data_IF_573967256233
#
_entry.id   IF_573967256233
#
_cell.length_a   1.000
_cell.length_b   1.000
_cell.length_c   1.000
_cell.angle_alpha   90.00
_cell.angle_beta   90.00
_cell.angle_gamma   90.00
#
_symmetry.space_group_name_H-M   'P 1'
#
loop_
_entity.id
_entity.type
_entity.pdbx_description
1 polymer ?
#
# COMPACT_ATOMS: atom_id res chain seq x y z
N UNK A 1 10.82 12.34 -6.33
CA UNK A 1 10.54 12.24 -5.28
C UNK A 1 8.69 11.95 -4.85
N UNK A 2 8.26 11.12 -4.76
CA UNK A 2 7.09 10.95 -4.82
C UNK A 2 6.21 12.20 -3.77
N UNK A 3 5.08 12.98 -4.47
CA UNK A 3 4.35 13.98 -3.56
C UNK A 3 3.83 13.12 -2.54
N UNK A 4 3.39 13.72 -1.13
CA UNK A 4 3.03 13.15 0.16
C UNK A 4 1.41 12.92 -0.25
N UNK A 5 1.13 11.94 0.12
CA UNK A 5 -0.50 11.32 -0.21
C UNK A 5 -0.87 11.29 1.19
N UNK A 6 -1.48 12.39 2.09
CA UNK A 6 -1.90 12.32 3.58
C UNK A 6 -3.32 11.62 3.21
N UNK A 7 -3.64 11.83 2.53
CA UNK A 7 -5.40 10.84 2.32
C UNK A 7 -5.12 9.35 1.96
N UNK A 8 -4.30 8.78 1.40
CA UNK A 8 -4.00 7.77 0.90
C UNK A 8 -3.54 6.92 2.53
N UNK A 9 -2.92 7.62 3.29
CA UNK A 9 -2.01 7.08 4.62
C UNK A 9 -3.05 6.98 5.63
N UNK A 10 -3.96 8.26 5.85
CA UNK A 10 -5.55 7.66 6.57
C UNK A 10 -6.17 6.48 6.03
N UNK A 11 -6.26 6.29 4.95
CA UNK A 11 -7.46 5.51 4.38
C UNK A 11 -6.29 4.32 4.69
N UNK A 12 -5.63 3.92 4.27
CA UNK A 12 -4.46 2.60 4.58
C UNK A 12 -4.62 2.17 6.12
N UNK A 13 -4.36 2.96 6.95
CA UNK A 13 -4.18 3.36 8.32
C UNK A 13 -5.84 2.75 8.74
N UNK A 14 -7.02 3.37 8.10
CA UNK A 14 -8.39 2.75 8.22
C UNK A 14 -8.96 1.65 8.11
N UNK A 15 -7.76 1.12 7.05
CA UNK A 15 -8.60 -0.08 6.45
C UNK A 15 -7.74 -1.23 7.29
N UNK A 16 -6.40 -0.70 7.73
CA UNK A 16 -5.87 -1.65 8.83
C UNK A 16 -6.65 -1.66 10.07
N UNK A 17 -6.79 -0.99 10.46
CA UNK A 17 -8.03 -0.85 11.42
C UNK A 17 -9.04 -1.94 11.76
N UNK A 18 -9.33 -1.78 10.52
CA UNK A 18 -11.29 -2.27 9.86
C UNK A 18 -10.48 -3.61 9.84
N UNK A 19 -9.65 -4.10 8.87
CA UNK A 19 -8.99 -5.64 9.59
C UNK A 19 -8.80 -6.40 10.50
N UNK A 20 -8.31 -5.47 11.91
CA UNK A 20 -8.02 -6.39 12.79
C UNK A 20 -9.54 -6.38 13.57
N UNK A 21 -10.22 -5.60 13.59
CA UNK A 21 -11.74 -5.89 13.84
C UNK A 21 -12.48 -6.53 12.98
N UNK A 22 -12.47 -7.03 11.88
CA UNK A 22 -12.85 -8.06 11.13
C UNK A 22 -12.09 -9.32 11.34
N UNK A 23 -10.58 -9.38 11.72
CA UNK A 23 -10.25 -10.89 11.88
C UNK A 23 -10.84 -10.74 13.63
N UNK A 24 -11.06 -10.13 14.42
CA UNK A 24 -11.56 -10.65 15.65
C UNK A 24 -12.94 -11.10 15.67
N UNK A 25 -14.09 -10.28 14.71
CA UNK A 25 -15.07 -10.55 14.50
C UNK A 25 -15.16 -11.90 14.19
N UNK A 26 -14.28 -12.65 12.82
CA UNK A 26 -14.16 -13.74 12.38
C UNK A 26 -13.72 -14.69 13.27
N UNK A 27 -13.13 -14.96 14.00
CA UNK A 27 -12.77 -15.58 15.45
C UNK A 27 -13.67 -15.76 16.01
N UNK A 28 -13.94 -14.63 16.33
CA UNK A 28 -15.35 -15.13 17.69
C UNK A 28 -16.37 -15.55 16.76
N UNK A 29 -16.71 -15.34 15.70
CA UNK A 29 -17.84 -16.17 14.88
C UNK A 29 -18.07 -17.58 14.55
N UNK A 30 -16.64 -17.92 14.41
CA UNK A 30 -16.19 -19.27 13.92
C UNK A 30 -16.71 -20.34 14.86
N UNK A 31 -17.58 -21.43 14.24
CA UNK A 31 -17.62 -22.10 15.14
C UNK A 31 -16.95 -23.73 15.93
N UNK A 32 -17.18 -23.12 17.00
CA UNK A 32 -16.58 -23.91 17.98
C UNK A 32 -16.41 -25.34 17.77
N UNK A 33 -17.06 -26.22 17.03
CA UNK A 33 -16.86 -27.59 16.66
C UNK A 33 -15.81 -28.21 15.77
N UNK A 34 -15.28 -27.16 15.18
CA UNK A 34 -14.07 -27.06 14.22
C UNK A 34 -13.10 -26.40 14.64
N UNK A 35 -12.27 -25.80 15.58
CA UNK A 35 -11.32 -25.54 16.44
C UNK A 35 -11.28 -26.15 17.74
N UNK A 36 -10.15 -26.51 18.01
CA UNK A 36 -9.94 -26.69 19.38
C UNK A 36 -9.54 -25.89 20.26
N UNK A 37 -10.40 -24.42 20.25
CA UNK A 37 -10.11 -23.47 20.53
C UNK A 37 -11.26 -24.00 21.88
N UNK A 38 -10.72 -24.03 23.28
CA UNK A 38 -11.68 -24.18 24.42
C UNK A 38 -12.50 -22.95 24.69
N UNK A 39 -13.86 -23.65 25.27
CA UNK A 39 -14.60 -22.49 25.05
C UNK A 39 -14.55 -21.44 26.51
N UNK A 40 -13.40 -21.33 26.99
CA UNK A 40 -12.56 -20.10 28.42
C UNK A 40 -12.23 -19.25 27.31
N UNK A 41 -11.53 -18.96 26.00
CA UNK A 41 -10.92 -18.03 25.31
C UNK A 41 -11.62 -17.16 24.00
N UNK A 42 -12.64 -16.76 24.84
CA UNK A 42 -13.64 -15.92 23.93
C UNK A 42 -12.94 -14.38 24.05
N UNK A 43 -12.30 -14.26 23.05
CA UNK A 43 -11.64 -12.80 22.75
C UNK A 43 -12.22 -11.78 23.07
N UNK A 44 -12.09 -10.88 24.30
CA UNK A 44 -12.85 -9.91 24.50
C UNK A 44 -12.05 -8.75 24.95
N UNK A 45 -12.68 -8.17 25.92
CA UNK A 45 -12.48 -6.46 26.43
C UNK A 45 -11.49 -7.13 28.02
N UNK A 46 -11.92 -7.99 28.47
CA UNK A 46 -10.82 -8.03 29.62
C UNK A 46 -10.39 -8.92 29.38
N UNK A 47 -9.55 -10.41 28.20
CA UNK A 47 -8.58 -11.18 27.38
C UNK A 47 -7.46 -9.62 27.58
N UNK A 48 -8.16 -9.19 26.60
CA UNK A 48 -7.28 -7.57 26.12
C UNK A 48 -6.93 -6.82 26.92
N UNK A 49 -7.44 -6.07 27.71
CA UNK A 49 -7.13 -5.22 28.76
C UNK A 49 -5.84 -6.55 29.86
N UNK A 50 -6.16 -7.47 30.04
CA UNK A 50 -5.15 -8.19 30.89
C UNK A 50 -3.53 -8.33 30.18
N UNK A 51 -3.58 -8.69 28.83
CA UNK A 51 -2.66 -8.65 27.71
C UNK A 51 -1.92 -7.63 27.02
N UNK A 52 -2.72 -6.33 27.97
CA UNK A 52 -2.03 -4.71 27.15
C UNK A 52 -1.28 -4.61 28.83
N UNK A 53 -1.81 -4.67 29.40
CA UNK A 53 -1.21 -4.65 31.17
C UNK A 53 -0.50 -5.15 31.33
N UNK A 54 0.22 -7.25 30.87
CA UNK A 54 1.07 -7.60 31.58
C UNK A 54 1.92 -7.62 30.21
N UNK A 55 2.86 -6.94 29.77
CA UNK A 55 3.66 -6.87 28.20
C UNK A 55 4.48 -7.76 28.82
N UNK A 56 5.08 -8.60 28.33
CA UNK A 56 6.10 -9.28 28.10
C UNK A 56 7.45 -9.87 27.17
N UNK A 57 8.46 -10.39 27.53
CA UNK A 57 9.75 -10.35 26.19
C UNK A 57 8.72 -11.75 26.12
N UNK A 58 8.68 -12.18 24.98
CA UNK A 58 8.14 -13.37 24.25
C UNK A 58 8.28 -14.62 23.69
N UNK A 59 8.40 -15.58 24.25
CA UNK A 59 9.24 -17.01 24.38
C UNK A 59 8.66 -17.77 22.45
N UNK A 60 8.32 -16.92 21.84
CA UNK A 60 7.85 -17.36 20.31
C UNK A 60 9.07 -17.66 19.48
N UNK A 61 8.75 -18.62 18.70
CA UNK A 61 9.71 -19.43 17.59
C UNK A 61 10.34 -18.25 17.20
N UNK A 62 11.64 -18.29 16.84
CA UNK A 62 12.61 -16.94 15.98
C UNK A 62 12.26 -17.03 15.08
N UNK A 63 11.45 -17.93 14.04
CA UNK A 63 10.81 -17.65 12.79
C UNK A 63 9.81 -16.23 12.89
N UNK A 64 8.81 -16.44 13.82
CA UNK A 64 7.86 -15.46 14.06
C UNK A 64 8.11 -13.94 14.64
N UNK A 65 8.94 -13.73 15.23
CA UNK A 65 9.83 -12.36 16.01
C UNK A 65 10.74 -12.19 14.73
N UNK A 66 11.57 -13.15 14.45
CA UNK A 66 12.71 -12.82 13.87
C UNK A 66 12.64 -12.48 11.79
N UNK A 67 11.58 -13.48 11.77
CA UNK A 67 11.46 -13.30 10.10
C UNK A 67 9.52 -12.68 9.78
N UNK A 68 8.62 -13.18 10.35
CA UNK A 68 7.32 -13.01 9.80
C UNK A 68 7.01 -11.40 10.53
N UNK A 69 7.48 -11.11 11.81
CA UNK A 69 7.29 -10.09 11.87
C UNK A 69 8.32 -8.42 11.12
N UNK A 70 9.61 -8.46 10.95
CA UNK A 70 10.15 -8.18 10.18
C UNK A 70 9.76 -7.98 8.55
N UNK A 71 9.18 -8.99 8.19
CA UNK A 71 8.24 -9.10 7.03
C UNK A 71 7.33 -7.77 6.92
N UNK A 72 6.59 -8.08 7.78
CA UNK A 72 5.27 -7.39 8.04
C UNK A 72 5.58 -6.15 8.47
N UNK A 73 6.90 -5.25 8.98
CA UNK A 73 7.32 -4.40 9.05
C UNK A 73 7.65 -3.74 8.01
N UNK A 74 8.23 -4.67 7.23
CA UNK A 74 9.36 -4.49 5.73
C UNK A 74 7.68 -3.99 4.39
N UNK A 75 6.82 -4.57 4.91
CA UNK A 75 5.21 -4.13 4.41
C UNK A 75 4.83 -2.68 4.62
N UNK A 76 4.70 -2.63 6.06
CA UNK A 76 4.20 -1.28 6.51
C UNK A 76 4.97 -0.06 6.04
N UNK A 77 6.09 -0.21 6.01
CA UNK A 77 7.59 0.48 5.78
C UNK A 77 7.37 0.89 4.23
N UNK A 78 7.23 -0.09 3.43
CA UNK A 78 7.05 -0.13 2.17
C UNK A 78 5.50 0.77 1.63
N UNK A 79 4.57 0.74 2.47
CA UNK A 79 3.31 1.10 2.17
C UNK A 79 3.35 2.81 2.57
N UNK A 80 4.14 2.87 2.79
CA UNK A 80 4.48 4.25 3.47
C UNK A 80 5.11 5.20 2.04
N UNK A 81 6.12 4.77 2.18
CA UNK A 81 7.06 5.12 0.68
C UNK A 81 6.33 5.12 -0.69
N UNK A 82 5.55 4.21 -1.15
CA UNK A 82 4.62 4.30 -1.67
C UNK A 82 3.40 5.83 -1.60
N UNK A 83 3.33 6.02 -0.81
CA UNK A 83 2.72 7.51 -0.35
C UNK A 83 3.30 8.66 0.10
N UNK A 84 4.55 8.43 -0.39
CA UNK A 84 5.65 9.58 -0.32
C UNK A 84 6.40 10.09 1.07
N UNK A 85 6.34 9.34 1.86
CA UNK A 85 7.00 9.28 3.08
C UNK A 85 8.78 8.87 2.73
N UNK A 86 9.51 9.21 3.64
CA UNK A 86 10.90 8.77 3.27
C UNK A 86 11.63 8.57 4.71
N UNK A 87 12.82 7.39 4.90
CA UNK A 87 13.60 7.78 5.70
C UNK A 87 13.03 7.18 6.88
N UNK A 88 13.50 8.12 8.11
CA UNK A 88 12.25 8.23 9.50
C UNK A 88 11.16 7.94 9.27
N UNK A 89 10.33 8.61 8.19
CA UNK A 89 9.03 9.15 8.42
C UNK A 89 8.44 7.92 8.12
N UNK A 90 8.81 7.02 7.31
CA UNK A 90 8.21 5.69 6.85
C UNK A 90 8.56 4.67 8.04
N UNK A 91 10.00 4.68 8.67
CA UNK A 91 10.02 4.06 10.16
C UNK A 91 9.10 4.47 11.06
N UNK A 92 8.65 5.35 11.52
CA UNK A 92 7.49 6.34 12.24
C UNK A 92 6.36 5.20 11.87
N UNK A 93 5.70 5.61 10.55
CA UNK A 93 4.57 4.87 10.26
C UNK A 93 4.19 3.20 9.96
N UNK A 94 5.65 2.68 10.01
CA UNK A 94 5.44 1.42 10.17
C UNK A 94 5.94 1.14 12.00
N UNK A 95 6.02 2.15 12.42
CA UNK A 95 6.07 1.55 13.80
C UNK A 95 4.77 1.55 14.39
N UNK A 96 4.18 2.91 13.73
CA UNK A 96 2.63 3.05 13.91
C UNK A 96 1.68 1.98 14.00
N UNK A 97 1.97 1.39 12.64
CA UNK A 97 1.25 0.08 12.28
C UNK A 97 1.46 -1.23 13.27
N UNK A 98 2.70 -1.07 13.22
CA UNK A 98 2.95 -2.50 14.28
C UNK A 98 2.64 -2.15 15.40
N UNK A 99 2.43 -1.33 16.46
CA UNK A 99 1.88 -0.94 17.48
C UNK A 99 0.45 -1.05 17.90
N UNK A 100 -0.22 -0.41 16.45
CA UNK A 100 -1.61 -1.00 16.32
C UNK A 100 -2.36 -2.18 16.17
N UNK A 101 -1.34 -3.17 15.56
CA UNK A 101 -1.74 -4.50 15.46
C UNK A 101 -1.65 -5.23 16.71
N UNK A 102 0.18 -5.43 17.73
CA UNK A 102 0.29 -5.51 18.78
C UNK A 102 -0.72 -5.56 20.03
N UNK A 103 -1.22 -3.52 20.21
CA UNK A 103 -2.02 -3.66 20.97
C UNK A 103 -3.11 -3.88 20.53
N UNK A 104 -3.71 -4.31 19.38
CA UNK A 104 -5.18 -4.30 18.45
C UNK A 104 -5.17 -6.39 18.74
N UNK A 105 -5.07 -6.83 17.83
CA UNK A 105 -5.33 -8.24 17.68
C UNK A 105 -4.57 -9.11 18.13
N UNK A 106 -3.37 -9.09 18.62
CA UNK A 106 -2.67 -9.92 18.92
C UNK A 106 -2.94 -9.41 20.51
N UNK A 107 -2.78 -8.34 21.02
CA UNK A 107 -3.41 -8.15 22.49
C UNK A 107 -4.31 -9.00 22.67
N UNK A 108 -5.35 -9.05 21.72
CA UNK A 108 -6.87 -9.57 22.51
C UNK A 108 -6.93 -11.49 22.58
N UNK A 109 -5.64 -11.90 22.19
CA UNK A 109 -5.30 -13.34 22.23
C UNK A 109 -3.67 -13.51 22.75
N UNK A 110 -2.59 -13.03 23.08
CA UNK A 110 -1.43 -12.67 23.81
C UNK A 110 -1.63 -11.97 24.30
N UNK A 111 -0.27 -11.67 25.18
CA UNK A 111 -0.14 -10.56 26.12
C UNK A 111 0.98 -9.75 24.86
N UNK A 112 0.79 -8.26 24.99
CA UNK A 112 2.16 -6.88 24.06
C UNK A 112 3.59 -7.42 24.23
N UNK A 113 4.25 -7.54 23.59
CA UNK A 113 5.58 -8.06 23.28
C UNK A 113 6.61 -6.95 23.13
N UNK A 114 7.04 -6.80 24.35
CA UNK A 114 8.54 -5.90 24.20
C UNK A 114 9.11 -5.82 22.78
N UNK A 115 9.62 -7.07 22.61
CA UNK A 115 10.14 -7.56 21.34
C UNK A 115 9.80 -7.11 20.53
N UNK A 116 8.76 -7.47 19.78
CA UNK A 116 7.91 -7.32 18.45
C UNK A 116 7.51 -6.02 18.38
N UNK A 117 7.54 -5.08 19.53
CA UNK A 117 7.29 -3.55 19.14
C UNK A 117 8.61 -3.03 18.58
N UNK A 118 9.64 -3.73 18.74
CA UNK A 118 11.11 -2.85 18.67
C UNK A 118 11.22 -3.44 17.26
N UNK A 119 11.11 -4.87 17.20
CA UNK A 119 12.17 -5.42 16.29
C UNK A 119 10.97 -5.37 14.90
N UNK A 120 9.74 -5.50 15.29
CA UNK A 120 8.98 -5.36 13.76
C UNK A 120 9.22 -3.93 12.87
N UNK A 121 9.25 -3.00 13.74
CA UNK A 121 9.40 -1.55 12.58
C UNK A 121 11.09 -1.67 12.35
N UNK A 122 12.45 -2.05 13.54
CA UNK A 122 13.39 -1.55 13.30
C UNK A 122 14.07 -2.69 12.21
N UNK A 123 13.62 -3.53 12.49
CA UNK A 123 14.09 -4.69 11.51
C UNK A 123 13.51 -4.42 9.99
N UNK A 124 12.37 -4.45 10.02
CA UNK A 124 11.32 -4.01 8.66
C UNK A 124 11.67 -3.12 8.13
N UNK A 125 11.49 -2.20 8.81
CA UNK A 125 12.07 -0.84 8.16
C UNK A 125 13.37 -0.91 7.20
N UNK A 126 14.91 -1.84 8.14
CA UNK A 126 15.90 -2.21 7.02
C UNK A 126 15.11 -2.94 6.10
N UNK A 127 14.48 -4.16 6.22
CA UNK A 127 14.39 -4.75 5.02
C UNK A 127 13.71 -4.02 4.12
N UNK A 128 12.51 -3.15 4.24
CA UNK A 128 11.60 -2.70 3.56
C UNK A 128 12.15 -1.42 2.63
N UNK A 129 13.89 -0.71 3.41
CA UNK A 129 14.17 0.26 2.35
C UNK A 129 15.44 -0.48 1.62
N UNK A 130 16.12 -1.52 2.09
CA UNK A 130 17.52 -1.95 1.27
C UNK A 130 16.77 -3.26 0.71
N UNK A 131 15.67 -3.99 0.43
CA UNK A 131 15.15 -4.84 -0.22
C UNK A 131 13.99 -4.87 -1.05
N UNK A 132 12.86 -4.64 -0.07
CA UNK A 132 11.63 -4.21 -0.47
C UNK A 132 11.23 -3.58 -1.68
N UNK A 133 12.30 -1.70 -1.44
CA UNK A 133 11.57 -0.83 -1.80
C UNK A 133 12.43 -0.90 -3.25
N UNK A 134 14.01 -0.80 -3.71
CA UNK A 134 14.44 -1.28 -4.33
C UNK A 134 13.76 -2.35 -5.29
N UNK A 135 13.79 -3.00 -5.12
CA UNK A 135 13.13 -4.37 -5.77
C UNK A 135 11.36 -4.18 -6.63
N UNK A 136 10.59 -3.42 -5.96
CA UNK A 136 9.40 -2.71 -6.33
C UNK A 136 10.38 -1.48 -7.44
N UNK A 137 11.52 -0.73 -6.87
CA UNK A 137 11.42 0.52 -8.38
C UNK A 137 11.77 -0.03 -9.50
N UNK A 138 12.85 -1.56 -9.46
CA UNK A 138 13.36 -2.23 -10.32
C UNK A 138 12.24 -2.64 -11.13
N UNK A 139 10.85 -3.21 -10.89
CA UNK A 139 9.69 -3.65 -10.98
C UNK A 139 8.95 -2.76 -12.28
N UNK A 140 8.73 -1.59 -11.24
CA UNK A 140 7.59 -0.39 -11.53
C UNK A 140 8.43 0.17 -12.50
N UNK A 141 9.78 0.38 -13.15
CA UNK A 141 10.55 1.05 -13.84
C UNK A 141 10.58 0.49 -15.32
N UNK A 142 10.20 -1.05 -15.50
CA UNK A 142 10.09 -1.95 -16.76
C UNK A 142 8.92 -0.71 -17.51
N UNK A 143 9.29 -0.53 -18.77
CA UNK A 143 8.35 -0.35 -19.98
C UNK A 143 8.10 -1.14 -20.30
N UNK A 144 7.90 -2.30 -20.49
CA UNK A 144 7.51 -3.57 -20.61
C UNK A 144 6.16 -3.90 -19.87
N UNK A 145 5.03 -4.70 -20.19
CA UNK A 145 3.82 -4.92 -18.87
C UNK A 145 4.63 -5.83 -18.38
N UNK A 146 4.26 -6.08 -16.63
CA UNK A 146 4.50 -6.79 -16.38
C UNK A 146 4.23 -7.88 -15.98
N UNK A 147 5.38 -9.36 -16.07
CA UNK A 147 5.25 -10.40 -15.85
C UNK A 147 4.29 -10.87 -15.02
N UNK A 148 3.75 -12.18 -14.74
CA UNK A 148 2.97 -12.66 -13.41
C UNK A 148 4.12 -12.71 -11.87
N UNK A 149 5.22 -12.80 -12.26
CA UNK A 149 6.29 -12.68 -11.25
C UNK A 149 6.41 -11.46 -10.50
N UNK A 150 6.15 -10.19 -11.09
CA UNK A 150 6.18 -9.04 -11.20
C UNK A 150 5.28 -8.74 -10.24
N UNK A 151 4.34 -9.04 -10.78
CA UNK A 151 2.68 -9.19 -10.25
C UNK A 151 2.56 -9.56 -8.55
N UNK A 152 2.95 -10.45 -8.36
CA UNK A 152 3.45 -11.12 -7.64
C UNK A 152 4.33 -11.11 -6.37
N UNK A 153 5.55 -10.48 -6.88
CA UNK A 153 6.61 -9.45 -6.42
C UNK A 153 6.23 -8.29 -5.36
N UNK A 154 5.38 -7.66 -6.30
CA UNK A 154 4.46 -6.46 -5.76
C UNK A 154 3.49 -6.89 -4.59
N UNK A 155 2.80 -7.59 -4.71
CA UNK A 155 1.89 -8.09 -4.26
C UNK A 155 2.62 -8.55 -2.54
N UNK A 156 4.19 -9.42 -2.82
CA UNK A 156 4.90 -10.00 -2.01
C UNK A 156 5.15 -8.65 -0.48
N UNK A 157 5.95 -7.63 -1.62
CA UNK A 157 6.48 -6.55 -1.02
C UNK A 157 5.41 -5.26 -0.46
N UNK A 158 4.20 -5.89 -0.91
CA UNK A 158 3.08 -4.52 -0.17
C UNK A 158 2.12 -5.28 -0.12
N UNK A 159 1.55 -6.50 0.70
CA UNK A 159 0.17 -7.13 1.11
C UNK A 159 -1.01 -6.13 1.41
N UNK A 160 -0.76 -5.07 2.23
CA UNK A 160 -1.35 -4.24 2.54
C UNK A 160 -1.93 -3.55 1.23
N UNK A 161 -1.37 -2.98 -0.08
CA UNK A 161 -1.88 -2.34 -0.57
C UNK A 161 -2.81 -3.35 -1.84
N UNK A 162 -2.56 -4.51 -1.85
CA UNK A 162 -3.12 -5.87 -2.52
C UNK A 162 -4.89 -5.84 -1.59
N UNK A 163 -4.60 -5.69 -0.96
CA UNK A 163 -5.53 -5.70 0.23
C UNK A 163 -6.43 -4.84 -0.06
N UNK A 164 -5.99 -3.44 0.34
CA UNK A 164 -7.02 -2.32 0.18
C UNK A 164 -7.31 -1.89 -1.01
N UNK A 165 -6.27 -2.67 -2.13
CA UNK A 165 -7.24 -2.20 -3.81
C UNK A 165 -8.24 -3.14 -3.68
N UNK A 166 -8.62 -3.78 -3.34
CA UNK A 166 -9.53 -5.54 -3.35
C UNK A 166 -10.85 -4.58 -2.75
N UNK A 167 -10.69 -3.84 -1.39
CA UNK A 167 -11.65 -3.42 -0.59
C UNK A 167 -12.01 -2.36 -1.34
N UNK A 168 -11.20 -1.26 -1.76
CA UNK A 168 -11.36 -0.01 -3.12
C UNK A 168 -12.44 -0.56 -4.04
N UNK A 169 -12.01 -2.04 -4.63
CA UNK A 169 -12.96 -2.09 -5.33
C UNK A 169 -14.17 -3.21 -5.13
N UNK A 170 -14.38 -3.35 -3.69
CA UNK A 170 -15.46 -3.77 -3.42
C UNK A 170 -16.18 -2.60 -3.10
N UNK A 171 -15.73 -1.67 -2.72
CA UNK A 171 -16.84 0.21 -2.19
C UNK A 171 -16.85 1.39 -3.33
N UNK A 172 -16.72 0.38 -4.87
CA UNK A 172 -16.98 1.44 -5.75
C UNK A 172 -15.72 2.26 -5.72
N UNK A 173 -14.55 2.19 -5.32
CA UNK A 173 -13.69 3.63 -4.95
C UNK A 173 -12.27 3.20 -6.04
N UNK A 174 -12.06 4.37 -7.34
CA UNK A 174 -11.25 3.90 -8.19
C UNK A 174 -11.81 3.86 -9.77
N UNK A 175 -12.90 3.90 -9.63
CA UNK A 175 -13.63 3.77 -11.25
C UNK A 175 -13.25 5.51 -11.41
N UNK A 176 -12.61 6.13 -11.94
CA UNK A 176 -12.17 7.27 -12.57
C UNK A 176 -12.67 7.26 -14.17
N UNK A 177 -13.75 7.21 -14.59
CA UNK A 177 -14.05 7.43 -16.24
C UNK A 177 -13.91 8.86 -16.45
N UNK A 178 -12.47 8.92 -16.78
CA UNK A 178 -12.20 10.20 -17.74
C UNK A 178 -12.67 10.53 -18.96
N UNK A 179 -13.65 11.32 -19.62
CA UNK A 179 -14.00 11.20 -20.45
C UNK A 179 -13.19 12.42 -21.57
N UNK A 180 -12.04 12.10 -21.88
CA UNK A 180 -11.50 13.04 -22.32
C UNK A 180 -11.87 14.02 -23.97
N UNK A 181 -12.48 14.39 -24.25
CA UNK A 181 -13.22 15.47 -25.10
C UNK A 181 -11.65 15.90 -25.75
N UNK A 182 -12.07 15.87 -27.36
CA UNK A 182 -10.34 16.59 -27.95
C UNK A 182 -10.79 17.31 -28.01
N UNK A 183 -11.39 18.94 -27.21
CA UNK A 183 -11.15 20.23 -27.61
C UNK A 183 -9.71 20.98 -27.36
N UNK A 184 -9.02 20.30 -28.03
CA UNK A 184 -7.76 21.50 -28.16
C UNK A 184 -8.64 22.35 -28.83
N UNK A 185 -7.94 23.53 -28.16
CA UNK A 185 -8.25 25.10 -28.53
C UNK A 185 -7.05 24.80 -30.05
N UNK A 186 -7.50 25.48 -30.64
CA UNK A 186 -6.34 25.54 -31.96
C UNK A 186 -4.97 26.66 -31.64
N UNK A 187 -4.25 25.84 -31.00
CA UNK A 187 -3.36 26.87 -30.51
C UNK A 187 -2.11 26.97 -32.04
N UNK A 188 -2.69 28.14 -32.17
CA UNK A 188 -1.62 28.59 -33.73
C UNK A 188 -0.49 29.24 -33.29
N UNK A 189 0.49 27.99 -32.98
CA UNK A 189 2.02 28.57 -32.81
C UNK A 189 1.97 29.11 -34.22
N UNK A 190 2.13 30.84 -34.01
CA UNK A 190 2.84 31.78 -35.11
C UNK A 190 4.37 31.94 -34.62
N UNK A 191 5.15 30.64 -35.21
CA UNK A 191 6.73 31.23 -34.83
C UNK A 191 6.67 32.65 -35.76
N UNK A 192 7.41 33.47 -35.09
CA UNK A 192 8.02 34.77 -36.03
C UNK A 192 9.06 34.57 -36.42
N UNK A 193 9.22 34.34 -37.96
CA UNK A 193 10.36 34.57 -38.63
C UNK A 193 11.33 35.44 -38.33
N UNK A 194 12.54 34.89 -37.84
CA UNK A 194 13.65 36.16 -37.64
C UNK A 194 14.70 35.54 -38.48
N UNK A 195 14.58 36.16 -39.07
CA UNK A 195 16.02 36.39 -40.27
C UNK A 195 15.67 36.51 -41.89
N UNK A 196 16.54 37.77 -42.27
CA UNK A 196 16.30 38.23 -43.82
C UNK A 196 17.15 37.23 -44.90
N UNK A 197 15.97 36.31 -45.00
CA UNK A 197 16.14 36.17 -46.70
C UNK A 197 14.74 35.95 -47.17
N UNK A 198 14.74 36.38 -48.86
CA UNK A 198 13.46 36.18 -48.89
C UNK A 198 12.96 34.76 -50.19
N UNK A 199 12.80 33.57 -48.99
CA UNK A 199 12.16 32.29 -49.83
C UNK A 199 12.17 31.27 -48.88
N UNK A 200 10.13 31.02 -48.69
CA UNK A 200 10.03 30.07 -48.03
C UNK A 200 8.66 29.82 -48.39
N UNK A 201 8.86 29.24 -49.74
CA UNK A 201 7.43 28.69 -50.47
C UNK A 201 6.43 27.58 -49.54
N UNK A 202 5.87 27.84 -49.00
CA UNK A 202 4.95 26.14 -49.54
C UNK A 202 4.90 24.88 -48.31
N UNK A 203 4.39 25.36 -46.68
CA UNK A 203 4.22 23.98 -46.15
C UNK A 203 2.61 22.87 -46.26
N UNK A 204 3.14 22.08 -46.81
CA UNK A 204 1.54 21.23 -47.37
C UNK A 204 0.70 21.50 -45.98
N UNK A 205 -0.30 21.37 -45.71
CA UNK A 205 -1.71 21.15 -45.05
C UNK A 205 -2.07 19.36 -45.34
N UNK A 206 -1.17 18.89 -44.82
CA UNK A 206 -1.45 17.37 -44.27
C UNK A 206 -3.07 17.61 -43.83
N UNK A 207 -3.57 16.09 -44.27
CA UNK A 207 -5.32 16.36 -44.18
C UNK A 207 -5.74 15.87 -42.62
N UNK A 208 -6.74 15.75 -42.12
CA UNK A 208 -6.85 15.76 -40.83
C UNK A 208 -7.16 14.14 -40.71
N UNK A 209 -6.72 14.88 -39.15
CA UNK A 209 -6.75 13.03 -38.39
C UNK A 209 -8.34 13.39 -37.70
N UNK A 210 -9.15 11.98 -37.93
CA UNK A 210 -10.01 11.71 -37.76
C UNK A 210 -9.75 11.84 -35.82
N UNK A 211 -10.98 12.09 -35.14
CA UNK A 211 -11.18 12.67 -34.05
C UNK A 211 -10.91 11.27 -33.17
N UNK A 212 -10.58 10.53 -32.68
CA UNK A 212 -10.19 9.25 -31.92
C UNK A 212 -11.10 9.38 -30.81
N UNK A 213 -12.20 9.26 -30.63
CA UNK A 213 -13.16 8.66 -29.55
C UNK A 213 -12.06 7.74 -28.67
N UNK A 214 -11.89 7.77 -27.34
CA UNK A 214 -11.13 6.94 -26.98
C UNK A 214 -11.73 7.06 -25.38
N UNK A 215 -12.02 5.95 -24.65
CA UNK A 215 -12.56 5.87 -23.37
C UNK A 215 -11.19 5.46 -22.60
N UNK A 216 -10.72 6.07 -22.12
CA UNK A 216 -9.16 5.54 -20.98
C UNK A 216 -9.67 5.46 -19.98
N UNK A 217 -9.55 3.57 -19.91
CA UNK A 217 -9.82 3.35 -18.31
C UNK A 217 -8.28 3.41 -17.74
N UNK A 218 -7.83 4.60 -16.60
CA UNK A 218 -6.64 4.00 -15.91
C UNK A 218 -7.50 3.33 -14.42
N UNK A 219 -6.27 2.41 -14.35
CA UNK A 219 -6.80 1.80 -13.14
C UNK A 219 -5.17 2.41 -12.46
N UNK A 220 -5.48 3.24 -11.08
CA UNK A 220 -4.45 3.41 -10.63
C UNK A 220 -3.91 2.49 -9.29
N UNK A 221 -3.17 1.82 -9.31
CA UNK A 221 -2.65 0.65 -8.19
C UNK A 221 -1.82 1.49 -7.23
#
# INVERSE_FOLDING_TARGET
MRALDLQGLKRDTTYFLGYQFAAVALINLWPEEDTNYENDKKVGWESWRHNVTHPKWDDDRAVVNYILHPYWGAGYYVRARERGLHGTQALLYSALLSSIFEFGAEALVENVSYQDLLVTPLLGSLLGEHVFWPLRQRILAKQEAHSTADRVLLVLTDPLAALNAGVDRVLGRGVEVSLTTPLSPLGTSLRPCEGAVPHCLSGAIRGGSKPRWGVQLRLQW
#
